data_IF_293207370397
#
_entry.id   IF_293207370397
#
_cell.length_a   1.000
_cell.length_b   1.000
_cell.length_c   1.000
_cell.angle_alpha   90.00
_cell.angle_beta   90.00
_cell.angle_gamma   90.00
#
_symmetry.space_group_name_H-M   'P 1'
#
loop_
_entity.id
_entity.type
_entity.pdbx_description
1 polymer ?
#
# COMPACT_ATOMS: atom_id res chain seq x y z
N UNK A 1 13.31 -9.71 1.98
CA UNK A 1 12.68 -9.63 2.28
C UNK A 1 12.69 -8.11 3.21
N UNK A 2 11.78 -7.73 3.48
CA UNK A 2 11.74 -6.13 4.06
C UNK A 2 12.03 -6.82 5.55
N UNK A 3 12.90 -5.43 6.28
CA UNK A 3 13.32 -5.23 7.87
C UNK A 3 12.58 -4.07 8.07
N UNK A 4 13.08 -3.64 9.16
CA UNK A 4 12.09 -2.83 10.28
C UNK A 4 10.58 -2.71 10.30
N UNK A 5 9.95 -1.62 10.69
CA UNK A 5 8.36 -1.50 10.91
C UNK A 5 7.86 -1.12 9.97
N UNK A 6 8.23 -0.93 8.62
CA UNK A 6 7.19 -0.90 7.41
C UNK A 6 7.72 -1.79 6.16
N UNK A 7 5.83 -2.02 5.86
CA UNK A 7 6.09 -3.21 5.00
C UNK A 7 6.45 -2.31 3.65
N UNK A 8 7.24 -3.13 2.47
CA UNK A 8 7.85 -2.55 1.50
C UNK A 8 7.20 -3.29 0.00
N UNK A 9 6.12 -4.15 0.04
CA UNK A 9 5.56 -4.36 -0.83
C UNK A 9 5.97 -6.60 -0.69
N UNK A 10 6.72 -6.93 0.50
CA UNK A 10 6.29 -8.50 0.57
C UNK A 10 5.68 -8.66 1.25
N UNK A 11 5.22 -8.00 2.60
CA UNK A 11 4.68 -8.19 3.34
C UNK A 11 3.37 -7.24 3.84
N UNK A 12 2.54 -7.00 2.76
CA UNK A 12 1.94 -5.47 2.72
C UNK A 12 -0.16 -5.95 2.13
N UNK A 13 -0.73 -4.60 3.34
CA UNK A 13 -2.12 -5.24 2.71
C UNK A 13 -2.01 -3.73 1.95
N UNK A 14 -2.45 -3.92 0.45
CA UNK A 14 -2.34 -2.81 -0.78
C UNK A 14 -4.35 -2.92 -1.05
N UNK A 15 -4.03 -1.66 -1.52
CA UNK A 15 -5.53 -1.14 -1.70
C UNK A 15 -5.73 -0.11 -2.64
N UNK A 16 -6.73 0.56 -3.37
CA UNK A 16 -6.87 1.24 -4.10
C UNK A 16 -6.69 2.76 -3.68
N UNK A 17 -5.65 3.63 -4.27
CA UNK A 17 -5.85 5.15 -3.36
C UNK A 17 -6.67 6.13 -4.07
N UNK A 18 -7.10 5.56 -4.88
CA UNK A 18 -7.95 6.86 -5.96
C UNK A 18 -9.77 7.04 -5.23
N UNK A 19 -9.88 5.47 -4.47
CA UNK A 19 -11.40 5.59 -3.81
C UNK A 19 -11.00 6.47 -2.60
N UNK A 20 -12.19 7.70 -2.41
CA UNK A 20 -12.08 8.46 -1.13
C UNK A 20 -12.43 7.55 0.50
N UNK A 21 -12.98 6.35 -0.11
CA UNK A 21 -13.47 5.67 1.31
C UNK A 21 -12.23 4.43 1.73
N UNK A 22 -11.26 4.28 0.66
CA UNK A 22 -10.43 3.15 0.72
C UNK A 22 -9.77 3.46 2.02
N UNK A 23 -9.65 4.47 2.58
CA UNK A 23 -8.57 4.85 3.75
C UNK A 23 -9.61 4.28 5.09
N UNK A 24 -10.87 5.07 5.11
CA UNK A 24 -11.76 4.26 6.14
C UNK A 24 -12.18 3.19 6.01
N UNK A 25 -12.26 2.62 5.12
CA UNK A 25 -12.10 0.89 5.21
C UNK A 25 -11.17 0.23 6.04
N UNK A 26 -10.36 0.46 5.77
CA UNK A 26 -9.21 -0.31 5.90
C UNK A 26 -8.68 0.40 7.86
N UNK A 27 -8.96 1.78 7.87
CA UNK A 27 -9.01 1.82 9.32
C UNK A 27 -9.88 1.06 9.92
N UNK A 28 -11.24 1.23 9.57
CA UNK A 28 -12.41 0.15 10.51
C UNK A 28 -11.85 -1.09 10.17
N UNK A 29 -11.99 -1.87 9.19
CA UNK A 29 -11.78 -3.27 9.16
C UNK A 29 -10.71 -3.79 9.18
N UNK A 30 -9.41 -3.69 9.07
CA UNK A 30 -8.82 -4.40 8.98
C UNK A 30 -7.71 -3.52 10.01
N UNK A 31 -7.21 -2.45 10.22
CA UNK A 31 -6.55 -1.66 11.38
C UNK A 31 -7.15 -1.27 12.43
N UNK A 32 -8.53 -1.55 12.61
CA UNK A 32 -9.31 -0.85 13.98
C UNK A 32 -8.58 0.01 14.56
N UNK A 33 -8.48 1.08 13.92
CA UNK A 33 -8.07 2.36 14.34
C UNK A 33 -8.52 3.73 13.74
N UNK A 34 -8.07 4.59 14.56
CA UNK A 34 -9.16 5.77 14.05
C UNK A 34 -8.62 6.56 12.56
N UNK A 35 -10.16 6.72 11.72
CA UNK A 35 -9.97 6.83 10.75
C UNK A 35 -9.13 7.87 9.89
N UNK A 36 -8.58 8.63 10.49
CA UNK A 36 -7.76 9.49 10.07
C UNK A 36 -6.04 9.14 10.23
N UNK A 37 -5.82 8.21 10.51
CA UNK A 37 -4.46 7.92 10.32
C UNK A 37 -3.85 7.36 8.87
N UNK A 38 -2.89 8.44 8.95
CA UNK A 38 -2.32 8.04 6.98
C UNK A 38 -2.06 6.81 6.48
N UNK A 39 -1.92 6.61 5.67
CA UNK A 39 -1.41 5.33 4.71
C UNK A 39 -0.20 5.79 4.09
N UNK A 40 0.59 4.97 3.77
CA UNK A 40 1.78 6.14 2.85
C UNK A 40 1.63 4.60 1.39
N UNK A 41 1.95 5.51 -0.08
CA UNK A 41 1.64 4.91 -1.10
C UNK A 41 3.39 4.05 -1.43
N UNK A 42 2.86 3.27 -2.57
CA UNK A 42 3.91 2.64 -3.08
C UNK A 42 3.73 2.96 -4.45
N UNK A 43 4.44 3.85 -5.12
CA UNK A 43 4.67 4.42 -6.10
C UNK A 43 6.19 3.76 -6.87
N UNK A 44 5.68 3.53 -8.36
CA UNK A 44 6.97 3.33 -9.67
C UNK A 44 7.93 4.31 -9.24
N UNK A 45 9.00 4.26 -9.07
CA UNK A 45 10.18 5.49 -9.29
C UNK A 45 9.86 6.10 -10.60
N UNK A 46 9.89 5.91 -11.83
CA UNK A 46 9.61 6.47 -12.85
C UNK A 46 8.32 7.54 -13.06
N UNK A 47 7.31 7.13 -11.81
CA UNK A 47 5.84 8.59 -11.79
C UNK A 47 6.80 9.68 -10.90
N UNK A 48 8.03 9.44 -9.86
CA UNK A 48 7.99 10.37 -8.69
C UNK A 48 8.04 11.54 -8.99
N UNK A 49 8.45 11.83 -10.20
CA UNK A 49 8.66 13.60 -10.59
C UNK A 49 7.75 13.87 -10.74
N UNK A 50 6.91 13.10 -11.91
CA UNK A 50 5.26 13.74 -11.98
C UNK A 50 4.59 13.81 -11.44
N UNK A 51 4.48 13.31 -9.68
CA UNK A 51 3.35 13.36 -9.32
C UNK A 51 4.06 14.21 -7.56
N UNK A 52 5.76 14.06 -7.20
CA UNK A 52 6.14 15.25 -6.10
C UNK A 52 7.09 16.16 -6.90
N UNK A 53 6.68 17.60 -5.65
CA UNK A 53 7.41 18.52 -5.66
C UNK A 53 9.19 18.30 -5.39
N UNK A 54 9.70 18.75 -5.72
CA UNK A 54 11.41 18.71 -5.21
C UNK A 54 12.11 17.60 -4.36
N UNK A 55 11.10 15.97 -4.92
CA UNK A 55 11.46 14.80 -4.14
C UNK A 55 12.61 14.34 -4.89
N UNK A 56 13.24 13.18 -4.24
CA UNK A 56 14.18 12.32 -4.47
C UNK A 56 14.01 10.59 -4.19
N UNK A 57 14.53 9.82 -4.85
CA UNK A 57 14.30 8.72 -4.33
C UNK A 57 14.47 8.32 -2.99
N UNK A 58 13.74 7.48 -2.46
CA UNK A 58 13.46 7.16 -1.36
C UNK A 58 12.36 5.56 -0.68
N UNK A 59 13.22 4.86 -0.62
CA UNK A 59 12.16 3.62 -0.40
C UNK A 59 11.72 2.79 0.93
N UNK A 60 11.57 3.74 1.68
CA UNK A 60 11.43 3.35 2.81
C UNK A 60 10.86 4.22 4.02
N UNK A 61 9.99 4.98 2.93
CA UNK A 61 8.51 5.56 3.68
C UNK A 61 8.56 6.36 5.14
N UNK A 62 10.10 7.23 4.57
CA UNK A 62 10.43 7.38 5.92
C UNK A 62 10.28 9.36 6.08
N UNK A 63 10.56 9.27 4.62
CA UNK A 63 10.10 11.08 4.28
C UNK A 63 9.34 11.43 3.59
N UNK A 64 8.31 12.46 4.26
CA UNK A 64 7.55 12.89 2.76
C UNK A 64 7.72 13.96 2.47
N UNK A 65 6.99 13.97 1.26
CA UNK A 65 7.08 15.02 0.09
C UNK A 65 5.90 15.79 -0.10
N UNK A 66 5.82 16.98 -0.99
CA UNK A 66 4.60 17.57 -1.42
C UNK A 66 3.72 16.72 -2.78
N UNK A 67 2.90 16.49 -2.95
CA UNK A 67 2.16 15.66 -4.01
C UNK A 67 1.83 17.62 -4.57
N UNK A 68 2.02 16.91 -6.30
CA UNK A 68 1.40 18.15 -7.21
C UNK A 68 -0.18 18.33 -6.70
N UNK A 69 -0.24 19.60 -6.56
CA UNK A 69 -2.09 19.80 -6.61
C UNK A 69 -2.75 19.39 -7.43
N UNK A 70 -2.67 19.40 -8.45
CA UNK A 70 -2.95 18.86 -9.64
C UNK A 70 -3.28 16.98 -9.84
N UNK A 71 -2.69 16.35 -8.87
CA UNK A 71 -3.56 14.84 -8.66
C UNK A 71 -3.69 14.69 -7.20
N UNK A 72 -3.91 15.70 -6.89
CA UNK A 72 -4.48 15.15 -4.85
C UNK A 72 -5.90 14.56 -5.33
N UNK A 73 -6.62 15.30 -6.34
CA UNK A 73 -7.99 14.77 -6.69
C UNK A 73 -8.46 13.22 -6.94
N UNK A 74 -6.96 12.73 -7.74
CA UNK A 74 -6.94 11.77 -8.39
C UNK A 74 -7.03 10.02 -7.42
N UNK A 75 -5.84 10.89 -6.08
CA UNK A 75 -5.05 9.84 -5.30
C UNK A 75 -5.32 10.74 -4.29
N UNK A 76 -7.11 10.72 -3.75
CA UNK A 76 -7.16 11.20 -2.61
C UNK A 76 -6.39 10.78 -1.17
N UNK A 77 -6.65 9.14 -1.01
CA UNK A 77 -6.23 8.59 0.08
C UNK A 77 -4.31 8.03 0.70
N UNK A 78 -3.83 8.85 -1.30
CA UNK A 78 -2.24 8.27 -1.19
C UNK A 78 -1.73 9.96 -0.63
N UNK A 79 -2.21 10.75 0.25
CA UNK A 79 -1.98 12.55 0.46
C UNK A 79 -2.51 12.14 1.68
N UNK A 80 -2.03 12.86 2.64
CA UNK A 80 -2.25 13.36 4.01
C UNK A 80 -2.72 14.78 3.91
N UNK A 81 -3.62 15.18 5.19
CA UNK A 81 -4.84 16.67 4.49
C UNK A 81 -3.94 17.71 4.44
N UNK A 82 -2.31 17.63 4.74
CA UNK A 82 -1.60 18.73 4.06
C UNK A 82 -1.11 18.58 2.82
N UNK A 83 -1.32 17.79 2.00
CA UNK A 83 -1.29 17.56 0.36
C UNK A 83 -0.07 16.71 0.56
N UNK A 84 0.76 16.17 1.64
CA UNK A 84 2.12 15.90 1.54
C UNK A 84 1.67 14.25 1.95
N UNK A 85 3.21 13.09 1.23
CA UNK A 85 2.89 11.74 1.27
C UNK A 85 4.13 11.44 1.78
N UNK A 86 4.37 9.88 2.45
CA UNK A 86 5.44 9.17 2.46
C UNK A 86 6.00 8.01 1.73
N UNK A 87 5.94 8.33 0.59
CA UNK A 87 6.25 7.47 -0.55
C UNK A 87 7.15 6.07 -0.38
N UNK A 88 7.16 4.86 -0.74
CA UNK A 88 8.18 3.81 -0.80
C UNK A 88 8.18 4.06 -2.86
N UNK A 89 9.23 4.79 -3.03
CA UNK A 89 9.24 4.53 -4.73
C UNK A 89 9.61 3.42 -4.90
N UNK A 90 9.53 2.69 -6.35
CA UNK A 90 9.72 1.13 -6.36
C UNK A 90 10.20 1.21 -7.81
N UNK A 91 12.07 0.40 -8.16
CA UNK A 91 12.48 0.00 -8.68
C UNK A 91 12.10 -1.61 -9.22
N UNK A 92 12.38 -2.30 -10.52
CA UNK A 92 12.35 -3.75 -10.23
C UNK A 92 13.49 -4.03 -9.89
N UNK A 93 14.55 -3.78 -10.09
CA UNK A 93 15.63 -3.75 -8.88
C UNK A 93 15.26 -3.98 -7.11
N UNK A 94 14.23 -3.33 -7.13
CA UNK A 94 13.98 -3.78 -5.03
C UNK A 94 13.32 -5.01 -5.18
N UNK A 95 12.20 -5.28 -5.97
CA UNK A 95 11.36 -5.77 -5.76
C UNK A 95 10.34 -6.48 -7.24
N UNK A 96 11.47 -6.93 -8.13
CA UNK A 96 10.02 -7.52 -9.63
C UNK A 96 8.74 -7.72 -9.64
N UNK A 97 7.98 -8.15 -8.76
CA UNK A 97 7.33 -8.93 -8.79
C UNK A 97 5.78 -7.75 -8.18
N UNK A 98 6.45 -6.64 -7.21
CA UNK A 98 6.18 -5.33 -6.74
C UNK A 98 6.37 -4.44 -7.77
N UNK A 99 7.28 -4.29 -8.47
CA UNK A 99 7.03 -3.25 -9.58
C UNK A 99 6.40 -3.76 -10.59
N UNK A 100 6.04 -5.12 -11.29
CA UNK A 100 4.95 -5.86 -11.98
C UNK A 100 3.35 -5.03 -11.84
N UNK A 101 3.63 -5.51 -10.25
CA UNK A 101 2.07 -5.06 -10.03
C UNK A 101 1.53 -3.45 -10.41
N UNK A 102 2.58 -2.85 -9.61
CA UNK A 102 2.36 -1.39 -10.06
C UNK A 102 2.69 -0.98 -11.24
N UNK A 103 2.92 -1.51 -11.84
CA UNK A 103 3.30 -1.58 -13.73
C UNK A 103 1.85 -1.57 -14.37
N UNK A 104 1.60 -2.82 -13.93
CA UNK A 104 0.26 -3.52 -14.42
C UNK A 104 -1.04 -2.52 -13.70
N UNK A 105 -1.42 -1.81 -12.43
CA UNK A 105 -2.10 -0.88 -11.80
C UNK A 105 -1.95 0.33 -12.61
N UNK A 106 -1.05 0.72 -13.42
CA UNK A 106 -1.03 1.71 -14.31
C UNK A 106 -1.26 1.84 -15.51
N UNK A 107 -1.29 0.54 -16.21
CA UNK A 107 -1.50 0.33 -17.38
C UNK A 107 -3.03 0.32 -17.57
N UNK A 108 -3.51 -0.01 -16.06
CA UNK A 108 -5.19 -0.10 -15.91
C UNK A 108 -5.62 1.29 -15.42
N UNK A 109 -4.91 2.47 -14.74
CA UNK A 109 -5.38 3.36 -13.81
C UNK A 109 -4.82 5.13 -14.55
N UNK A 110 -4.03 4.54 -14.76
CA UNK A 110 -3.07 5.48 -15.61
C UNK A 110 -1.79 6.11 -14.56
N UNK A 111 -2.18 5.34 -13.28
CA UNK A 111 -1.51 5.70 -12.19
C UNK A 111 -0.87 4.37 -11.51
N UNK A 112 0.64 3.97 -11.12
CA UNK A 112 1.52 3.05 -10.96
C UNK A 112 1.52 3.65 -9.23
N UNK A 113 0.58 3.22 -8.65
CA UNK A 113 0.60 4.01 -7.24
C UNK A 113 -0.73 3.12 -6.32
N UNK A 114 0.12 2.59 -5.36
CA UNK A 114 -1.13 1.14 -4.17
C UNK A 114 -1.07 2.24 -2.79
N UNK A 115 -2.29 2.04 -2.40
CA UNK A 115 -1.64 2.08 -0.81
C UNK A 115 -0.91 0.57 0.01
N UNK A 116 -0.10 0.83 0.62
CA UNK A 116 0.68 0.18 1.14
C UNK A 116 0.57 0.57 2.68
N UNK A 117 0.13 -0.62 2.94
CA UNK A 117 0.62 -0.71 4.85
C UNK A 117 1.03 -2.49 5.46
N UNK A 118 1.19 -2.05 6.35
CA UNK A 118 2.19 -3.68 7.09
C UNK A 118 0.53 -4.70 6.80
N UNK A 119 1.21 -5.90 6.78
CA UNK A 119 0.26 -7.00 6.94
C UNK A 119 0.58 -7.49 8.20
N UNK A 120 -0.26 -7.00 8.70
CA UNK A 120 -0.62 -7.39 10.12
C UNK A 120 -2.24 -6.93 10.94
N UNK A 121 -2.72 -7.69 11.83
CA UNK A 121 -3.67 -6.94 12.65
C UNK A 121 -2.78 -5.82 13.70
N UNK A 122 -4.19 -4.95 13.89
CA UNK A 122 -3.63 -3.95 14.82
C UNK A 122 -3.02 -4.59 16.01
N UNK A 123 -1.92 -4.20 16.82
CA UNK A 123 -1.50 -5.13 18.01
C UNK A 123 -0.35 -6.31 17.68
N UNK A 124 -0.37 -6.69 16.35
CA UNK A 124 0.60 -7.93 15.90
C UNK A 124 1.59 -7.45 15.25
N UNK A 125 2.60 -8.37 15.19
CA UNK A 125 4.08 -7.91 14.21
C UNK A 125 3.41 -8.46 13.20
N UNK A 126 4.45 -7.83 12.11
CA UNK A 126 4.31 -8.20 10.26
C UNK A 126 4.25 -9.62 10.50
N UNK A 127 3.28 -10.11 9.49
CA UNK A 127 3.36 -11.65 9.45
C UNK A 127 4.38 -11.92 8.81
N UNK A 128 5.44 -13.35 9.21
CA UNK A 128 6.64 -13.92 8.99
C UNK A 128 6.27 -15.27 7.90
N UNK A 129 5.41 -15.97 8.73
CA UNK A 129 5.31 -17.76 8.01
C UNK A 129 4.01 -17.44 7.04
N UNK A 130 3.87 -18.40 5.90
CA UNK A 130 2.42 -18.72 5.92
C UNK A 130 1.56 -18.72 6.48
N UNK A 131 1.65 -19.44 7.47
CA UNK A 131 0.58 -19.63 9.02
C UNK A 131 0.11 -18.64 9.07
N UNK A 132 1.47 -17.41 9.44
CA UNK A 132 0.99 -16.00 10.32
C UNK A 132 -0.10 -15.57 8.66
N UNK A 133 0.35 -15.41 7.89
CA UNK A 133 -0.40 -14.55 6.73
C UNK A 133 -1.64 -15.02 6.66
N UNK A 134 -1.80 -16.57 6.83
CA UNK A 134 -3.15 -16.98 6.73
C UNK A 134 -4.22 -16.99 8.50
N UNK A 135 -3.66 -16.68 8.98
CA UNK A 135 -4.49 -16.10 10.51
C UNK A 135 -4.77 -14.73 10.23
N UNK A 136 -3.92 -14.26 9.82
CA UNK A 136 -4.36 -12.93 9.52
C UNK A 136 -5.14 -12.16 8.50
N UNK A 137 -4.80 -12.63 7.67
CA UNK A 137 -6.00 -12.73 6.21
C UNK A 137 -7.78 -13.02 6.49
N UNK A 138 -7.70 -14.14 7.85
CA UNK A 138 -9.25 -14.42 8.27
C UNK A 138 -9.28 -13.19 9.09
N UNK A 139 -8.14 -12.89 10.06
CA UNK A 139 -8.76 -12.11 11.33
C UNK A 139 -8.71 -10.62 10.44
N UNK A 140 -8.18 -10.30 9.89
CA UNK A 140 -8.07 -9.09 8.96
C UNK A 140 -9.54 -8.82 8.54
N UNK A 141 -10.10 -9.81 7.86
CA UNK A 141 -11.57 -9.63 6.95
C UNK A 141 -11.16 -9.20 5.55
N UNK A 142 -9.69 -9.48 5.17
CA UNK A 142 -8.80 -9.28 4.41
C UNK A 142 -10.12 -9.72 2.63
N UNK A 143 -10.08 -9.60 1.79
CA UNK A 143 -11.05 -9.74 0.86
C UNK A 143 -10.16 -10.98 -0.20
N UNK A 144 -9.12 -10.79 -0.28
CA UNK A 144 -8.05 -11.80 -1.40
C UNK A 144 -7.01 -11.67 -0.47
N UNK A 145 -6.08 -12.83 -0.92
CA UNK A 145 -4.67 -13.04 -0.46
C UNK A 145 -3.60 -13.52 -1.70
N UNK A 146 -2.47 -13.50 -2.04
CA UNK A 146 -2.08 -13.87 -2.94
C UNK A 146 -0.23 -13.88 -2.10
N UNK A 147 -0.30 -15.34 -2.20
CA UNK A 147 1.10 -16.12 -1.50
C UNK A 147 1.52 -17.17 -2.20
N UNK A 148 2.90 -17.05 -2.53
CA UNK A 148 3.96 -18.32 -2.88
C UNK A 148 3.17 -18.50 -4.64
N UNK A 149 2.31 -17.89 -5.42
CA UNK A 149 1.68 -17.95 -6.48
C UNK A 149 0.29 -18.59 -6.21
N UNK A 150 -0.05 -18.56 -5.00
CA UNK A 150 -1.49 -19.01 -4.86
C UNK A 150 -2.34 -17.49 -4.03
N UNK A 151 -3.93 -17.83 -5.64
CA UNK A 151 -4.53 -16.65 -5.00
C UNK A 151 -5.79 -17.54 -3.86
N UNK A 152 -6.02 -16.78 -3.00
CA UNK A 152 -6.81 -17.51 -1.54
C UNK A 152 -7.88 -16.29 -1.27
N UNK A 153 -9.25 -16.83 -1.42
CA UNK A 153 -10.57 -16.35 -0.91
C UNK A 153 -11.01 -17.08 0.17
N UNK A 154 -11.95 -16.00 0.75
CA UNK A 154 -12.43 -16.75 2.21
C UNK A 154 -14.01 -17.48 1.24
N UNK A 155 -14.93 -18.96 1.62
CA UNK A 155 -15.57 -19.03 1.12
C UNK A 155 -16.39 -18.61 1.49
N UNK A 156 -17.52 -18.13 1.13
CA UNK A 156 -18.47 -17.47 1.57
C UNK A 156 -19.38 -18.30 1.81
N UNK A 157 -20.01 -18.38 2.96
CA UNK A 157 -21.06 -19.41 3.14
C UNK A 157 -22.44 -19.08 2.46
N UNK A 158 -22.64 -20.63 1.81
CA UNK A 158 -23.91 -20.67 1.16
C UNK A 158 -25.32 -20.27 1.63
#
# INVERSE_FOLDING_TARGET
>A
MEFGPRALGNRSIIANPMLEDTRQKINSTVKRRPSYQPFCPSILEEERERLFKNSFSHKNMAIAFRMKDEYIKDLPCAVHVDGTARPQFVEEKDNPNYYRYLKALKDITGYGVSLNTSYNLHGRTIVRTPQDAIIDFIDCNIDELFIEGFRVKLKKGT
#
